data_IF_067999527595
#
_entry.id   IF_067999527595
#
_cell.length_a   1.000
_cell.length_b   1.000
_cell.length_c   1.000
_cell.angle_alpha   90.00
_cell.angle_beta   90.00
_cell.angle_gamma   90.00
#
_symmetry.space_group_name_H-M   'P 1'
#
loop_
_entity.id
_entity.type
_entity.pdbx_description
1 polymer ?
#
# COMPACT_ATOMS: atom_id res chain seq x y z
N UNK A 1 -5.41 -3.43 7.24
CA UNK A 1 -5.04 -2.15 6.41
C UNK A 1 -4.82 -2.91 5.03
N UNK A 2 -6.68 -2.69 4.11
CA UNK A 2 -6.49 -3.21 2.75
C UNK A 2 -6.27 -1.87 2.30
N UNK A 3 -5.40 -1.56 1.43
CA UNK A 3 -5.36 -0.36 0.69
C UNK A 3 -6.13 -0.61 -0.81
N UNK A 4 -6.40 0.16 -1.18
CA UNK A 4 -7.05 0.17 -2.42
C UNK A 4 -6.74 1.48 -3.14
N UNK A 5 -5.61 2.02 -3.94
CA UNK A 5 -4.98 3.25 -4.71
C UNK A 5 -5.69 3.37 -5.67
N UNK A 6 -6.24 4.26 -6.38
CA UNK A 6 -6.83 4.28 -7.89
C UNK A 6 -5.64 5.32 -8.54
N UNK A 7 -5.06 5.10 -9.73
CA UNK A 7 -4.40 5.70 -10.50
C UNK A 7 -4.70 5.59 -12.01
N UNK A 8 -4.73 6.48 -12.91
CA UNK A 8 -4.99 6.78 -13.94
C UNK A 8 -4.41 5.76 -15.55
N UNK A 9 -4.52 5.81 -16.16
CA UNK A 9 -5.66 6.12 -17.59
C UNK A 9 -5.81 5.19 -18.87
N UNK A 10 -6.98 5.79 -19.47
CA UNK A 10 -6.94 5.95 -20.95
C UNK A 10 -7.31 4.42 -21.63
N UNK A 11 -8.08 4.06 -22.19
CA UNK A 11 -8.96 3.33 -23.25
C UNK A 11 -10.52 3.68 -22.68
N UNK A 12 -11.31 4.05 -23.96
CA UNK A 12 -12.97 3.81 -24.02
C UNK A 12 -13.08 2.50 -24.93
N UNK A 13 -12.91 1.63 -24.40
CA UNK A 13 -13.59 0.37 -24.71
C UNK A 13 -14.87 0.00 -23.46
N UNK A 14 -15.53 -0.15 -24.34
CA UNK A 14 -17.02 -0.55 -23.72
C UNK A 14 -16.94 -2.21 -23.80
N UNK A 15 -16.51 -3.16 -22.90
CA UNK A 15 -16.48 -4.54 -22.93
C UNK A 15 -17.59 -5.16 -21.83
N UNK A 16 -18.46 -5.32 -22.20
CA UNK A 16 -19.54 -6.03 -21.31
C UNK A 16 -19.12 -7.40 -21.13
N UNK A 17 -18.33 -7.86 -19.52
CA UNK A 17 -17.91 -9.01 -19.27
C UNK A 17 -19.38 -9.69 -18.87
N UNK A 18 -19.99 -10.63 -19.72
CA UNK A 18 -21.05 -11.40 -19.49
C UNK A 18 -19.91 -13.11 -18.97
N UNK A 19 -19.96 -12.82 -17.56
CA UNK A 19 -19.42 -14.17 -17.00
C UNK A 19 -20.80 -14.42 -16.02
N UNK A 20 -21.07 -15.79 -16.56
CA UNK A 20 -22.24 -16.51 -15.95
C UNK A 20 -22.45 -16.65 -14.05
N UNK A 21 -23.49 -16.65 -13.81
CA UNK A 21 -23.65 -17.17 -12.41
C UNK A 21 -24.34 -16.04 -11.15
N UNK A 22 -23.42 -15.23 -11.16
CA UNK A 22 -23.41 -14.22 -9.95
C UNK A 22 -23.98 -12.95 -10.06
N UNK A 23 -23.80 -12.16 -11.59
CA UNK A 23 -24.50 -11.07 -11.70
C UNK A 23 -25.32 -11.29 -12.80
N UNK A 24 -26.28 -10.68 -12.75
CA UNK A 24 -27.30 -11.14 -14.00
C UNK A 24 -27.52 -9.28 -13.93
N UNK A 25 -26.95 -8.39 -14.16
CA UNK A 25 -26.81 -7.27 -14.50
C UNK A 25 -25.25 -7.11 -15.13
N UNK A 26 -25.05 -6.57 -16.14
CA UNK A 26 -23.75 -5.98 -16.69
C UNK A 26 -23.39 -4.85 -15.22
N UNK A 27 -21.91 -4.81 -14.59
CA UNK A 27 -21.69 -4.52 -14.09
C UNK A 27 -21.16 -3.07 -14.68
N UNK A 28 -22.17 -1.93 -15.27
CA UNK A 28 -21.61 -0.63 -15.80
C UNK A 28 -20.68 0.11 -14.87
N UNK A 29 -19.66 0.03 -14.58
CA UNK A 29 -19.08 0.83 -13.59
C UNK A 29 -18.61 2.30 -14.25
N UNK A 30 -19.18 3.70 -13.94
CA UNK A 30 -18.49 4.05 -15.21
C UNK A 30 -18.03 5.19 -13.59
N UNK A 31 -16.40 4.97 -13.98
CA UNK A 31 -15.78 6.18 -12.86
C UNK A 31 -15.94 7.90 -14.18
N UNK A 32 -16.27 8.78 -12.60
CA UNK A 32 -15.57 10.28 -13.46
C UNK A 32 -14.37 10.12 -13.80
N UNK A 33 -13.84 10.65 -15.14
CA UNK A 33 -12.60 11.09 -15.33
C UNK A 33 -12.08 11.97 -15.12
N UNK A 34 -10.96 12.30 -14.32
CA UNK A 34 -10.71 13.57 -13.62
C UNK A 34 -10.30 14.45 -14.35
N UNK A 35 -11.39 15.51 -14.06
CA UNK A 35 -11.66 16.95 -15.13
C UNK A 35 -10.07 17.53 -15.59
N UNK A 36 -9.56 17.65 -16.38
CA UNK A 36 -8.12 18.47 -16.64
C UNK A 36 -7.94 19.40 -16.08
N UNK A 37 -8.68 20.31 -15.83
CA UNK A 37 -8.70 21.05 -14.70
C UNK A 37 -8.11 20.85 -13.50
N UNK A 38 -8.58 19.79 -12.77
CA UNK A 38 -7.76 19.17 -11.41
C UNK A 38 -6.33 18.95 -11.50
N UNK A 39 -6.01 17.83 -12.26
CA UNK A 39 -4.43 17.54 -13.35
C UNK A 39 -4.13 18.46 -13.17
N UNK A 40 -4.25 19.51 -13.87
CA UNK A 40 -3.34 20.89 -14.09
C UNK A 40 -3.06 21.35 -12.99
N UNK A 41 -4.53 21.89 -12.04
CA UNK A 41 -4.13 22.53 -11.25
C UNK A 41 -3.05 21.19 -9.71
N UNK A 42 -3.17 19.79 -9.70
CA UNK A 42 -2.89 18.93 -9.22
C UNK A 42 -1.25 19.34 -9.73
N UNK A 43 -0.49 19.12 -10.85
CA UNK A 43 0.40 19.19 -11.67
C UNK A 43 1.30 20.50 -10.97
N UNK A 44 0.76 21.84 -10.80
CA UNK A 44 0.72 22.84 -10.88
C UNK A 44 1.30 23.29 -9.49
N UNK A 45 0.25 22.40 -8.52
CA UNK A 45 0.50 22.58 -7.42
C UNK A 45 1.81 21.56 -6.40
N UNK A 46 2.03 20.56 -7.36
CA UNK A 46 3.31 19.73 -7.29
C UNK A 46 4.38 20.62 -7.50
N UNK A 47 4.76 21.21 -8.90
CA UNK A 47 5.68 22.31 -9.00
C UNK A 47 6.10 23.24 -8.47
N UNK A 48 4.99 23.89 -7.91
CA UNK A 48 5.32 25.19 -6.87
C UNK A 48 5.67 24.57 -5.59
N UNK A 49 5.23 23.48 -4.86
CA UNK A 49 5.71 23.55 -3.83
C UNK A 49 7.62 22.65 -4.18
N UNK A 50 7.69 22.05 -5.05
CA UNK A 50 9.24 21.75 -5.63
C UNK A 50 10.06 22.97 -5.48
N UNK A 51 9.43 23.89 -6.73
CA UNK A 51 10.24 25.03 -6.98
C UNK A 51 10.60 26.02 -5.40
N UNK A 52 9.57 26.10 -4.60
CA UNK A 52 9.64 26.93 -3.34
C UNK A 52 10.90 25.71 -1.81
N UNK A 53 10.54 24.46 -2.32
CA UNK A 53 11.56 23.91 -1.59
C UNK A 53 12.35 23.91 -1.90
N UNK A 54 13.23 23.96 -3.12
CA UNK A 54 14.68 24.22 -3.87
C UNK A 54 15.06 25.86 -3.61
N UNK A 55 14.10 26.64 -3.73
CA UNK A 55 14.43 28.01 -3.28
C UNK A 55 14.40 27.97 -1.64
N UNK A 56 14.31 27.46 -0.89
CA UNK A 56 14.29 27.05 0.47
C UNK A 56 15.80 26.77 1.09
N UNK A 57 16.27 25.45 0.20
CA UNK A 57 17.49 25.09 0.48
C UNK A 57 18.62 26.07 -0.12
N UNK A 58 18.26 26.71 -1.20
CA UNK A 58 18.93 27.43 -1.68
C UNK A 58 19.35 28.72 -0.37
N UNK A 59 18.31 29.02 -0.03
CA UNK A 59 18.57 30.20 0.79
C UNK A 59 19.15 29.89 2.28
N UNK A 60 19.23 28.22 2.50
CA UNK A 60 19.96 28.01 3.72
C UNK A 60 21.64 27.73 3.27
N UNK A 61 21.80 27.75 2.57
CA UNK A 61 22.62 27.12 1.78
C UNK A 61 23.56 28.38 2.22
N UNK A 62 22.80 29.61 1.58
CA UNK A 62 23.50 31.02 1.78
C UNK A 62 23.55 31.36 3.63
N UNK A 63 23.08 30.45 4.35
CA UNK A 63 22.08 31.32 5.72
C UNK A 63 21.32 31.86 6.16
N UNK A 64 20.72 32.45 5.09
CA UNK A 64 19.49 33.52 5.21
C UNK A 64 17.97 32.77 5.88
N UNK A 65 18.11 31.40 5.98
CA UNK A 65 17.01 30.56 6.14
C UNK A 65 17.81 29.75 7.01
N UNK A 66 17.06 29.70 8.60
CA UNK A 66 17.80 28.62 9.65
C UNK A 66 16.98 26.99 9.24
N UNK A 67 17.58 26.06 9.28
CA UNK A 67 17.12 24.88 8.62
C UNK A 67 17.43 24.10 10.36
N UNK A 68 16.16 23.69 10.82
CA UNK A 68 15.88 22.50 12.15
C UNK A 68 16.05 21.03 12.10
N UNK A 69 16.55 20.93 10.85
CA UNK A 69 16.91 19.76 10.67
C UNK A 69 18.17 18.98 11.33
N UNK A 70 17.65 17.97 11.91
CA UNK A 70 19.16 17.14 12.60
C UNK A 70 20.37 17.27 11.08
N UNK A 71 21.34 17.43 11.65
CA UNK A 71 22.60 17.08 10.32
C UNK A 71 23.34 16.10 10.65
N UNK A 72 23.92 15.28 9.78
CA UNK A 72 24.67 14.14 10.47
C UNK A 72 25.71 14.74 11.09
N UNK A 73 26.50 14.13 12.19
CA UNK A 73 27.32 14.21 13.03
C UNK A 73 28.63 14.10 11.73
N UNK A 74 29.92 14.77 11.79
CA UNK A 74 31.08 14.53 11.03
C UNK A 74 31.51 12.88 10.83
N UNK A 75 31.29 12.52 11.88
CA UNK A 75 31.82 11.47 12.21
C UNK A 75 31.24 10.00 11.39
N UNK A 76 29.42 10.49 10.92
CA UNK A 76 28.85 9.67 10.51
C UNK A 76 28.46 9.77 8.94
N UNK A 77 29.09 10.71 8.20
CA UNK A 77 29.70 10.75 6.78
C UNK A 77 30.01 10.04 5.90
N UNK A 78 30.69 8.96 6.37
CA UNK A 78 31.19 7.74 5.34
C UNK A 78 30.31 6.95 5.55
N UNK A 79 28.92 6.88 6.62
CA UNK A 79 27.79 5.63 6.62
C UNK A 79 27.24 5.91 5.22
N UNK A 80 26.47 5.05 4.95
CA UNK A 80 25.67 5.04 3.29
C UNK A 80 24.40 5.96 3.99
N UNK A 81 23.77 6.67 3.17
CA UNK A 81 22.19 7.96 3.53
C UNK A 81 21.48 6.49 3.81
N UNK A 82 20.42 7.24 5.35
CA UNK A 82 19.42 6.01 4.86
C UNK A 82 18.61 6.61 4.42
N UNK A 83 18.57 8.04 3.56
CA UNK A 83 17.36 8.64 2.78
C UNK A 83 18.05 8.69 1.37
N UNK A 84 17.49 8.79 1.04
CA UNK A 84 17.69 8.83 -0.88
C UNK A 84 17.93 10.54 -0.98
N UNK A 85 18.18 11.11 -1.86
CA UNK A 85 18.15 12.85 -1.93
C UNK A 85 16.68 13.47 -2.00
N UNK A 86 16.13 12.96 -2.41
CA UNK A 86 14.89 13.25 -2.87
C UNK A 86 13.73 13.32 -1.94
N UNK A 87 13.83 11.88 -1.34
CA UNK A 87 13.40 11.78 0.59
C UNK A 87 13.39 12.88 1.31
N UNK A 88 14.97 12.99 1.27
CA UNK A 88 15.47 14.15 2.21
C UNK A 88 14.88 15.41 2.03
N UNK A 89 15.08 16.19 0.64
CA UNK A 89 14.00 17.17 0.07
C UNK A 89 12.81 17.37 0.38
N UNK A 90 11.46 15.64 0.38
CA UNK A 90 10.73 15.48 0.33
C UNK A 90 10.38 16.01 1.98
N UNK A 91 10.96 15.59 2.86
CA UNK A 91 11.04 15.87 4.49
C UNK A 91 10.98 16.73 4.98
N UNK A 92 11.99 17.16 4.51
CA UNK A 92 12.76 18.74 5.11
C UNK A 92 11.64 20.03 4.57
N UNK A 93 10.77 19.79 3.26
CA UNK A 93 10.46 21.17 2.97
C UNK A 93 9.06 20.91 2.52
N UNK A 94 8.34 19.64 2.38
CA UNK A 94 7.16 19.49 2.48
C UNK A 94 6.22 19.02 3.47
N UNK A 95 6.70 17.60 3.76
CA UNK A 95 5.81 16.86 4.68
C UNK A 95 5.82 17.32 6.60
N UNK A 96 7.26 17.99 6.31
CA UNK A 96 7.43 18.56 8.38
C UNK A 96 6.07 19.88 8.52
N UNK A 97 5.56 20.21 6.63
CA UNK A 97 4.64 21.67 6.86
C UNK A 97 3.20 20.55 6.88
N UNK A 98 3.31 19.42 6.75
CA UNK A 98 1.98 19.04 6.49
C UNK A 98 1.45 17.75 7.42
N UNK A 99 2.45 17.38 8.27
CA UNK A 99 2.51 16.23 9.65
C UNK A 99 1.88 16.16 9.98
N UNK A 100 0.96 17.75 10.80
CA UNK A 100 0.52 17.57 11.63
C UNK A 100 -1.04 17.53 11.20
N UNK A 101 -1.17 17.21 10.29
CA UNK A 101 -2.73 16.63 9.33
C UNK A 101 -2.49 15.23 9.54
N UNK A 102 -1.59 14.75 9.65
CA UNK A 102 -1.50 12.99 9.46
C UNK A 102 -1.29 12.33 10.98
N UNK A 103 -0.06 13.15 11.87
CA UNK A 103 0.38 12.29 13.04
C UNK A 103 -0.26 13.17 14.15
N UNK A 104 -1.55 13.24 14.12
CA UNK A 104 -1.80 13.90 15.30
C UNK A 104 -2.47 12.45 16.33
N UNK A 105 -1.99 12.73 17.62
CA UNK A 105 -2.21 11.18 18.56
C UNK A 105 -3.59 11.16 18.63
N UNK A 106 -4.18 9.83 18.41
CA UNK A 106 -5.23 9.51 19.20
C UNK A 106 -5.47 8.84 20.70
N UNK A 107 -6.24 9.66 20.86
CA UNK A 107 -7.17 9.76 22.55
C UNK A 107 -8.03 8.55 22.67
N UNK A 108 -8.84 8.29 21.53
CA UNK A 108 -9.83 7.32 21.87
C UNK A 108 -9.43 6.24 21.15
N UNK A 109 -10.60 5.08 20.19
CA UNK A 109 -10.33 4.05 19.53
C UNK A 109 -10.55 4.41 18.45
N UNK A 110 -9.82 4.43 17.27
CA UNK A 110 -10.40 4.75 15.74
C UNK A 110 -11.53 4.26 15.12
N UNK A 111 -12.39 4.21 15.76
CA UNK A 111 -13.91 4.18 15.06
C UNK A 111 -14.24 5.00 14.23
N UNK A 112 -15.98 5.59 14.13
CA UNK A 112 -16.34 6.31 13.09
C UNK A 112 -16.19 7.75 13.38
N UNK A 113 -15.89 7.54 14.33
CA UNK A 113 -15.41 9.20 14.72
C UNK A 113 -14.39 8.90 16.37
N UNK A 114 -13.54 9.61 16.29
CA UNK A 114 -11.77 9.61 17.11
C UNK A 114 -11.83 10.98 18.11
N UNK A 115 -11.27 10.85 19.07
CA UNK A 115 -10.56 11.96 19.84
C UNK A 115 -9.13 12.00 19.50
N UNK A 116 -9.15 12.71 19.06
CA UNK A 116 -7.43 13.66 18.97
C UNK A 116 -6.90 14.61 20.26
N UNK A 117 -5.80 14.44 20.27
CA UNK A 117 -5.18 15.61 21.59
C UNK A 117 -4.74 16.58 20.12
N UNK A 118 -5.24 17.86 20.99
CA UNK A 118 -4.71 19.08 20.36
C UNK A 118 -3.38 19.17 20.63
N UNK A 119 -2.92 19.44 19.44
CA UNK A 119 -1.45 19.94 19.33
C UNK A 119 -1.04 21.49 18.69
N UNK A 120 -0.59 22.28 19.17
CA UNK A 120 0.25 23.54 18.82
C UNK A 120 1.65 23.67 18.22
N UNK A 121 1.83 24.10 17.62
CA UNK A 121 2.85 24.46 17.28
C UNK A 121 3.44 25.73 16.94
N UNK A 122 4.59 26.57 16.79
CA UNK A 122 5.25 27.89 17.11
C UNK A 122 6.14 27.63 15.45
N UNK A 123 7.05 26.85 15.21
CA UNK A 123 7.78 26.64 14.51
C UNK A 123 7.63 25.72 13.34
N UNK A 124 6.60 26.09 12.16
CA UNK A 124 5.92 25.46 11.26
C UNK A 124 5.78 23.76 11.27
N UNK A 125 5.29 23.42 12.41
CA UNK A 125 5.24 21.90 12.76
C UNK A 125 7.08 20.77 12.57
N UNK A 126 7.91 21.61 13.34
CA UNK A 126 9.16 21.32 13.48
C UNK A 126 8.85 20.38 14.99
N UNK A 127 8.66 21.09 15.53
CA UNK A 127 8.31 20.58 17.47
C UNK A 127 6.24 20.52 17.46
N UNK A 128 6.32 20.06 18.56
CA UNK A 128 4.74 20.08 18.99
C UNK A 128 4.88 20.04 20.38
N UNK A 129 3.87 20.80 20.97
CA UNK A 129 3.27 21.30 22.46
C UNK A 129 1.94 20.57 22.55
N UNK A 130 1.68 19.38 23.64
CA UNK A 130 0.55 19.33 23.57
C UNK A 130 -0.21 20.07 24.49
N UNK A 131 -1.42 21.07 24.10
CA UNK A 131 -2.24 22.20 24.77
C UNK A 131 -2.73 21.53 26.15
N UNK A 132 -2.89 20.13 26.03
CA UNK A 132 -4.01 19.38 26.80
C UNK A 132 -5.75 19.09 27.07
N UNK A 133 -5.96 19.53 25.73
CA UNK A 133 -7.57 19.83 25.64
C UNK A 133 -7.19 18.54 24.67
N UNK A 134 -8.49 17.58 24.27
CA UNK A 134 -9.03 16.80 23.46
C UNK A 134 -10.09 17.55 22.33
N UNK A 135 -9.67 17.28 21.27
CA UNK A 135 -10.78 17.63 20.06
C UNK A 135 -11.85 15.86 20.30
N UNK A 136 -12.64 16.33 20.74
CA UNK A 136 -13.85 15.36 20.83
C UNK A 136 -14.24 14.80 19.39
N UNK A 137 -14.75 13.91 18.98
CA UNK A 137 -15.80 13.18 18.07
C UNK A 137 -15.84 13.79 16.73
N UNK A 138 -13.91 13.56 16.44
CA UNK A 138 -13.50 13.99 15.05
C UNK A 138 -14.33 12.73 13.91
N UNK A 139 -14.21 13.27 13.17
CA UNK A 139 -14.93 11.97 12.16
C UNK A 139 -13.32 11.37 11.70
N UNK A 140 -13.04 10.58 11.34
CA UNK A 140 -12.39 9.18 10.95
C UNK A 140 -12.67 9.11 9.20
N UNK A 141 -12.13 10.19 8.51
CA UNK A 141 -11.78 9.49 6.87
C UNK A 141 -10.86 9.10 6.34
N UNK A 142 -9.66 8.66 7.58
CA UNK A 142 -8.53 8.09 7.14
C UNK A 142 -8.47 6.52 7.14
N UNK A 143 -8.98 5.90 7.91
CA UNK A 143 -9.22 4.70 7.98
C UNK A 143 -10.49 3.67 7.63
N UNK A 144 -10.38 2.64 7.04
CA UNK A 144 -10.66 1.85 6.14
C UNK A 144 -11.81 0.66 7.27
N UNK A 145 -12.37 1.12 8.31
CA UNK A 145 -13.01 0.68 9.07
C UNK A 145 -14.48 0.81 8.96
N UNK A 146 -14.72 0.35 7.62
CA UNK A 146 -16.17 0.25 7.20
C UNK A 146 -17.37 -0.73 7.67
N UNK A 147 -16.68 -1.81 8.27
CA UNK A 147 -17.29 -2.66 8.88
C UNK A 147 -17.40 -2.73 10.30
N UNK A 148 -17.10 -1.63 10.78
CA UNK A 148 -17.07 -1.59 12.37
C UNK A 148 -16.12 -2.42 12.98
N UNK A 149 -14.68 -2.99 12.69
CA UNK A 149 -14.30 -3.81 13.38
C UNK A 149 -13.41 -3.33 14.25
N UNK A 150 -12.70 -2.02 14.48
CA UNK A 150 -11.68 -1.30 15.12
C UNK A 150 -12.71 -0.52 16.45
N UNK A 151 -13.88 -1.03 16.57
CA UNK A 151 -14.83 0.17 17.73
C UNK A 151 -14.05 -1.29 18.76
N UNK A 152 -14.72 -0.71 20.04
CA UNK A 152 -14.18 -1.13 21.40
C UNK A 152 -15.16 -1.69 22.56
N UNK A 153 -16.79 -1.60 21.15
CA UNK A 153 -17.65 -2.14 22.07
C UNK A 153 -18.65 -2.56 20.80
N UNK A 154 -19.18 -3.87 21.30
CA UNK A 154 -20.12 -4.85 20.38
C UNK A 154 -19.28 -5.93 20.29
N UNK A 155 -20.02 -6.99 19.42
CA UNK A 155 -19.77 -8.11 19.11
C UNK A 155 -18.49 -8.43 18.80
N UNK A 156 -17.73 -7.80 18.14
CA UNK A 156 -16.47 -8.38 17.50
C UNK A 156 -15.27 -7.46 18.99
N UNK A 157 -15.75 -6.59 19.36
CA UNK A 157 -14.92 -6.14 20.60
C UNK A 157 -14.83 -7.45 21.68
N UNK A 158 -16.34 -7.89 22.57
CA UNK A 158 -16.64 -8.88 23.18
C UNK A 158 -15.53 -10.25 22.49
N UNK A 159 -16.05 -10.79 21.02
CA UNK A 159 -15.66 -11.79 20.73
C UNK A 159 -14.10 -11.79 21.00
N UNK A 160 -13.54 -10.80 20.52
CA UNK A 160 -11.87 -10.44 20.67
C UNK A 160 -11.65 -10.27 22.14
N UNK A 161 -12.12 -9.98 23.22
CA UNK A 161 -11.49 -10.20 24.27
C UNK A 161 -12.23 -11.39 24.79
N UNK A 162 -13.27 -12.32 24.56
CA UNK A 162 -12.97 -13.50 24.79
C UNK A 162 -12.19 -14.50 24.18
N UNK A 163 -11.96 -14.07 23.42
CA UNK A 163 -10.63 -15.06 22.29
C UNK A 163 -9.05 -15.18 22.94
N UNK A 164 -9.27 -13.44 23.15
CA UNK A 164 -7.83 -13.05 23.66
C UNK A 164 -7.48 -13.26 25.72
N UNK A 165 -8.56 -13.73 25.49
CA UNK A 165 -8.79 -14.19 27.64
C UNK A 165 -8.74 -16.31 27.27
N UNK A 166 -9.34 -16.60 26.34
CA UNK A 166 -9.23 -18.04 26.07
C UNK A 166 -7.77 -18.29 25.82
N UNK A 167 -7.14 -17.75 25.01
CA UNK A 167 -6.36 -18.50 23.89
C UNK A 167 -4.87 -17.03 24.67
N UNK A 168 -4.70 -16.43 25.43
CA UNK A 168 -3.80 -15.26 25.11
C UNK A 168 -3.13 -14.36 24.56
N UNK A 169 -2.72 -13.56 24.79
CA UNK A 169 -2.26 -12.34 24.15
C UNK A 169 -0.96 -12.64 22.91
N UNK A 170 0.03 -13.83 23.29
CA UNK A 170 1.20 -14.47 22.48
C UNK A 170 0.78 -15.67 22.64
N UNK A 171 1.53 -15.83 21.08
CA UNK A 171 1.88 -17.11 20.36
C UNK A 171 3.35 -17.11 20.46
N UNK A 172 4.23 -18.15 20.92
CA UNK A 172 5.42 -18.44 20.99
C UNK A 172 6.46 -18.64 20.06
N UNK A 173 5.45 -19.05 18.91
CA UNK A 173 6.24 -19.48 17.95
C UNK A 173 5.19 -19.04 16.46
N UNK A 174 5.87 -19.38 15.27
CA UNK A 174 5.10 -19.03 13.83
C UNK A 174 4.82 -20.13 13.96
N UNK A 175 3.85 -19.70 13.01
CA UNK A 175 2.87 -21.07 12.40
C UNK A 175 3.54 -22.14 11.10
N UNK A 176 4.91 -21.75 11.38
CA UNK A 176 5.55 -23.16 10.42
C UNK A 176 6.12 -23.93 11.24
N UNK A 177 6.23 -23.36 12.79
CA UNK A 177 6.93 -24.16 13.33
C UNK A 177 6.11 -25.08 14.23
N UNK A 178 5.11 -24.54 15.10
CA UNK A 178 4.29 -24.57 15.98
C UNK A 178 2.64 -24.91 15.48
N UNK A 179 2.21 -24.76 14.36
CA UNK A 179 1.16 -25.18 13.71
C UNK A 179 0.24 -24.04 13.81
N UNK A 180 -1.08 -24.32 13.01
CA UNK A 180 -1.89 -23.52 13.69
C UNK A 180 -3.18 -23.75 14.80
N UNK A 181 -3.34 -22.81 15.22
CA UNK A 181 -4.62 -22.41 16.36
C UNK A 181 -6.28 -22.76 15.92
N UNK A 182 -7.05 -23.66 16.41
CA UNK A 182 -8.39 -23.77 15.74
C UNK A 182 -8.91 -22.38 15.38
N UNK A 183 -8.69 -21.50 15.79
CA UNK A 183 -9.41 -20.12 15.82
C UNK A 183 -8.57 -19.90 13.91
N UNK A 184 -7.52 -20.05 13.68
CA UNK A 184 -7.15 -19.62 12.38
C UNK A 184 -7.55 -21.04 11.49
N UNK A 185 -7.86 -22.12 11.31
CA UNK A 185 -8.84 -22.69 10.31
C UNK A 185 -10.05 -22.57 10.38
N UNK A 186 -10.63 -21.97 12.10
CA UNK A 186 -12.10 -21.91 11.52
C UNK A 186 -12.51 -20.30 10.60
N UNK A 187 -11.70 -19.48 10.71
CA UNK A 187 -11.61 -18.17 9.93
C UNK A 187 -11.24 -18.40 8.26
N UNK A 188 -10.02 -19.28 8.53
CA UNK A 188 -10.06 -19.85 6.95
C UNK A 188 -10.81 -20.25 6.21
N UNK A 189 -11.45 -21.18 6.84
CA UNK A 189 -12.66 -22.09 6.61
C UNK A 189 -13.72 -21.28 6.25
N UNK A 190 -13.99 -19.85 7.04
CA UNK A 190 -14.90 -19.20 7.27
C UNK A 190 -15.16 -18.24 5.93
N UNK A 191 -13.67 -17.97 5.46
CA UNK A 191 -13.05 -17.08 4.25
C UNK A 191 -13.38 -17.74 2.96
N UNK A 192 -13.07 -19.12 3.10
CA UNK A 192 -12.87 -20.09 1.59
C UNK A 192 -14.30 -19.87 1.41
N UNK A 193 -15.12 -20.38 2.35
CA UNK A 193 -16.53 -20.47 2.00
C UNK A 193 -17.19 -19.03 1.45
N UNK A 194 -16.87 -17.99 2.35
CA UNK A 194 -17.26 -16.29 1.69
C UNK A 194 -17.31 -16.03 0.64
N UNK A 195 -16.09 -16.48 -0.13
CA UNK A 195 -15.28 -16.17 -1.72
C UNK A 195 -15.91 -17.61 -2.42
N UNK A 196 -15.97 -18.82 -1.66
CA UNK A 196 -16.76 -19.82 -2.65
C UNK A 196 -15.22 -20.43 -3.45
N UNK A 197 -14.45 -20.74 -2.51
CA UNK A 197 -12.91 -20.99 -3.03
C UNK A 197 -12.44 -22.54 -2.02
N UNK A 198 -12.05 -23.26 -2.65
CA UNK A 198 -11.66 -24.71 -2.00
C UNK A 198 -10.71 -24.50 -0.76
N UNK A 199 -9.97 -23.41 -0.81
CA UNK A 199 -8.92 -23.19 0.27
C UNK A 199 -8.64 -21.43 0.04
N UNK A 200 -8.47 -21.15 1.84
CA UNK A 200 -7.86 -19.39 1.94
C UNK A 200 -6.93 -19.95 2.58
N UNK A 201 -6.11 -18.81 2.47
CA UNK A 201 -5.12 -18.29 3.80
C UNK A 201 -5.08 -17.35 4.77
N UNK A 202 -4.92 -17.07 5.92
CA UNK A 202 -5.05 -15.72 6.32
C UNK A 202 -3.66 -15.10 6.57
N UNK A 203 -3.59 -14.29 6.52
CA UNK A 203 -2.17 -12.89 6.68
C UNK A 203 -2.62 -11.79 7.33
N UNK A 204 -1.60 -11.53 8.77
CA UNK A 204 -2.18 -10.52 9.22
C UNK A 204 -1.34 -8.89 8.89
N UNK A 205 -0.98 -8.75 7.29
CA UNK A 205 -0.70 -7.93 6.79
C UNK A 205 -0.56 -7.90 5.62
N UNK A 206 -1.56 -7.33 5.05
CA UNK A 206 -1.89 -7.32 3.18
C UNK A 206 -0.63 -7.20 2.78
N UNK A 207 0.14 -5.77 3.06
CA UNK A 207 1.35 -6.09 1.95
C UNK A 207 2.07 -6.92 1.82
N UNK A 208 2.23 -7.79 3.13
CA UNK A 208 2.79 -8.90 3.06
C UNK A 208 2.68 -10.49 2.59
N UNK A 209 1.19 -10.15 1.97
CA UNK A 209 0.19 -11.23 1.55
C UNK A 209 0.71 -11.55 0.13
N UNK A 210 1.33 -10.40 -0.56
CA UNK A 210 1.62 -10.45 -1.79
C UNK A 210 3.16 -10.25 -1.88
N UNK A 211 4.23 -9.71 -0.81
CA UNK A 211 5.49 -9.61 -0.92
C UNK A 211 5.96 -11.08 -0.74
N UNK A 212 5.35 -11.62 0.54
CA UNK A 212 5.67 -13.05 0.84
C UNK A 212 5.33 -14.31 0.12
N UNK A 213 3.71 -14.31 -1.09
CA UNK A 213 3.32 -15.91 -1.08
C UNK A 213 4.08 -15.44 -2.90
N UNK A 214 4.55 -14.73 -3.03
CA UNK A 214 4.99 -14.63 -4.54
C UNK A 214 6.48 -15.49 -4.92
N UNK A 215 6.87 -15.39 -4.19
CA UNK A 215 8.60 -16.16 -3.99
C UNK A 215 8.30 -17.72 -4.00
N UNK A 216 6.96 -17.80 -3.27
CA UNK A 216 6.63 -19.18 -2.57
C UNK A 216 6.39 -19.96 -3.72
N UNK A 217 5.29 -19.27 -4.57
CA UNK A 217 5.26 -19.92 -6.43
C UNK A 217 5.83 -19.60 -7.28
N UNK A 218 7.03 -18.89 -7.47
CA UNK A 218 7.97 -18.66 -8.77
C UNK A 218 9.38 -18.40 -7.95
N UNK A 219 10.04 -19.02 -8.64
CA UNK A 219 11.76 -18.26 -8.62
C UNK A 219 12.63 -18.56 -9.68
N UNK A 220 13.72 -19.01 -9.59
CA UNK A 220 15.00 -18.97 -10.84
C UNK A 220 14.18 -20.00 -11.71
N UNK A 221 14.48 -19.23 -12.92
CA UNK A 221 14.16 -20.07 -14.26
C UNK A 221 12.28 -20.32 -14.31
N UNK A 222 11.50 -19.42 -13.28
CA UNK A 222 10.14 -19.04 -13.82
C UNK A 222 10.36 -17.39 -14.41
N UNK A 223 8.98 -16.91 -15.38
CA UNK A 223 8.92 -15.64 -15.59
C UNK A 223 7.49 -15.01 -14.62
N UNK A 224 8.10 -14.07 -14.56
CA UNK A 224 6.70 -13.11 -13.98
C UNK A 224 5.84 -11.84 -14.94
N UNK A 225 4.98 -11.85 -15.52
CA UNK A 225 4.73 -11.22 -16.36
C UNK A 225 4.16 -9.79 -15.30
N UNK A 226 4.29 -8.68 -14.91
CA UNK A 226 3.89 -8.07 -13.94
C UNK A 226 2.94 -6.84 -15.06
N UNK A 227 1.93 -6.51 -14.61
CA UNK A 227 1.33 -5.05 -14.86
C UNK A 227 2.40 -3.92 -14.65
N UNK A 228 2.09 -2.97 -15.11
CA UNK A 228 2.79 -1.77 -15.19
C UNK A 228 2.18 -0.82 -14.00
N UNK A 229 0.46 -0.79 -13.98
CA UNK A 229 0.59 -0.12 -12.30
C UNK A 229 0.23 -1.37 -10.72
N UNK A 230 1.15 -2.19 -11.48
CA UNK A 230 1.03 -2.90 -9.65
C UNK A 230 0.87 -2.66 -8.43
N UNK A 231 0.47 -2.64 -7.58
CA UNK A 231 1.01 -2.09 -6.20
C UNK A 231 2.32 -2.43 -5.65
N UNK A 232 3.29 -1.96 -5.25
CA UNK A 232 4.20 -1.85 -4.35
C UNK A 232 4.52 -3.34 -3.92
N UNK A 233 3.49 -3.92 -3.12
CA UNK A 233 3.71 -4.83 -2.80
C UNK A 233 3.80 -6.19 -3.47
N UNK A 234 3.65 -6.08 -4.68
CA UNK A 234 3.22 -7.14 -5.66
C UNK A 234 4.75 -7.14 -6.26
N UNK A 235 5.34 -5.75 -6.64
CA UNK A 235 6.11 -5.57 -7.72
C UNK A 235 7.29 -6.33 -6.26
N UNK A 236 7.57 -6.01 -5.41
CA UNK A 236 8.57 -6.14 -4.16
C UNK A 236 8.35 -8.14 -4.27
N UNK A 237 7.52 -8.67 -4.24
CA UNK A 237 7.12 -10.08 -3.85
C UNK A 237 8.10 -10.82 -5.55
N UNK A 238 8.15 -9.81 -6.83
CA UNK A 238 8.29 -10.59 -7.41
C UNK A 238 9.78 -10.24 -7.62
N UNK A 239 10.13 -9.59 -7.31
CA UNK A 239 11.66 -8.79 -6.62
C UNK A 239 12.22 -10.20 -6.14
N UNK A 240 11.80 -10.17 -5.20
CA UNK A 240 12.27 -10.96 -4.42
C UNK A 240 11.74 -12.66 -4.27
N UNK A 241 11.38 -13.16 -5.48
CA UNK A 241 10.89 -14.40 -5.86
C UNK A 241 12.36 -14.95 -6.58
N UNK A 242 13.18 -14.14 -7.33
CA UNK A 242 14.62 -14.34 -8.03
C UNK A 242 13.92 -14.62 -9.64
N UNK A 243 12.76 -14.40 -10.11
CA UNK A 243 12.35 -14.63 -11.22
C UNK A 243 12.70 -13.79 -12.28
N UNK A 244 12.75 -13.89 -13.10
CA UNK A 244 12.83 -13.23 -14.51
C UNK A 244 11.55 -12.61 -14.29
N UNK A 245 11.26 -11.18 -14.61
CA UNK A 245 10.22 -10.47 -14.51
C UNK A 245 10.22 -9.40 -15.99
N UNK A 246 9.31 -9.48 -16.57
CA UNK A 246 8.45 -8.40 -17.95
C UNK A 246 7.90 -7.83 -17.59
N UNK A 247 7.56 -6.32 -18.04
CA UNK A 247 5.97 -5.71 -17.80
C UNK A 247 5.74 -5.42 -19.03
N UNK A 248 4.41 -5.67 -18.69
CA UNK A 248 3.21 -5.96 -19.85
C UNK A 248 2.64 -4.04 -19.43
N UNK A 249 2.15 -3.12 -20.59
CA UNK A 249 1.34 -2.20 -20.30
C UNK A 249 0.01 -2.42 -19.41
N UNK A 250 -0.38 -1.28 -18.95
CA UNK A 250 -1.41 -1.83 -17.97
C UNK A 250 -2.54 -1.72 -18.74
N UNK A 251 -4.07 -2.46 -18.73
CA UNK A 251 -4.95 -2.79 -19.47
C UNK A 251 -4.63 -2.94 -20.59
N UNK A 252 -3.47 -3.76 -21.41
CA UNK A 252 -3.44 -4.20 -22.46
C UNK A 252 -3.13 -5.46 -22.71
N UNK A 253 -4.57 -6.63 -23.39
CA UNK A 253 -4.21 -7.91 -23.49
C UNK A 253 -3.17 -7.83 -25.07
N UNK A 254 -3.25 -6.99 -25.63
CA UNK A 254 -2.07 -7.34 -26.61
C UNK A 254 -0.67 -7.26 -26.34
N UNK A 255 -0.45 -5.93 -25.35
CA UNK A 255 0.70 -6.19 -24.83
C UNK A 255 1.01 -7.13 -24.30
N UNK A 256 0.13 -8.21 -23.66
CA UNK A 256 0.38 -8.92 -22.29
C UNK A 256 0.31 -10.46 -23.23
N UNK A 257 -0.40 -10.10 -24.32
CA UNK A 257 -0.57 -11.78 -25.47
C UNK A 257 0.61 -11.61 -26.19
N UNK A 258 1.27 -10.44 -26.52
CA UNK A 258 3.10 -10.29 -27.17
C UNK A 258 4.06 -11.05 -26.60
N UNK A 259 3.98 -10.59 -25.06
CA UNK A 259 5.49 -10.56 -24.08
C UNK A 259 5.14 -12.23 -24.08
N UNK A 260 3.39 -13.02 -23.73
CA UNK A 260 3.01 -14.20 -23.66
C UNK A 260 4.17 -15.06 -24.57
N UNK A 261 4.12 -14.95 -25.93
CA UNK A 261 3.83 -16.17 -27.37
C UNK A 261 5.65 -15.56 -27.28
N UNK A 262 6.49 -14.36 -27.08
CA UNK A 262 7.60 -14.31 -27.24
C UNK A 262 8.63 -15.33 -26.28
N UNK A 263 7.88 -14.90 -25.07
CA UNK A 263 8.35 -16.39 -23.49
C UNK A 263 8.19 -17.41 -23.79
N UNK A 264 6.86 -17.92 -24.03
CA UNK A 264 6.72 -19.26 -24.83
C UNK A 264 7.86 -19.74 -26.11
N UNK A 265 8.10 -18.71 -27.20
CA UNK A 265 9.09 -18.87 -28.74
C UNK A 265 10.30 -18.99 -28.01
N UNK A 266 10.96 -17.94 -27.18
CA UNK A 266 11.87 -17.71 -27.09
C UNK A 266 12.77 -18.93 -25.66
N UNK A 267 11.62 -19.00 -25.15
CA UNK A 267 12.31 -19.53 -23.80
C UNK A 267 13.16 -18.54 -22.45
N UNK A 268 14.09 -18.93 -21.81
CA UNK A 268 14.72 -17.96 -20.95
C UNK A 268 16.09 -17.50 -21.33
N UNK A 269 16.22 -16.09 -20.71
CA UNK A 269 17.57 -15.31 -21.51
C UNK A 269 18.28 -16.25 -21.40
N UNK A 270 19.66 -16.10 -22.05
CA UNK A 270 20.89 -16.91 -22.86
C UNK A 270 20.72 -18.33 -22.94
N UNK A 271 19.82 -18.83 -22.04
CA UNK A 271 20.02 -20.57 -22.00
C UNK A 271 18.81 -20.61 -23.34
N UNK A 272 17.92 -20.11 -23.89
CA UNK A 272 16.44 -20.84 -24.35
C UNK A 272 15.92 -21.82 -24.02
N UNK A 273 16.07 -22.36 -22.65
CA UNK A 273 15.36 -23.36 -22.38
C UNK A 273 13.92 -23.19 -21.91
N UNK A 274 12.71 -24.02 -21.80
CA UNK A 274 11.46 -23.34 -21.37
C UNK A 274 11.40 -23.22 -20.32
N UNK A 275 10.55 -22.04 -19.92
CA UNK A 275 10.32 -21.65 -18.54
C UNK A 275 9.62 -23.12 -18.00
N UNK A 276 9.93 -22.56 -16.15
CA UNK A 276 9.21 -23.72 -15.58
C UNK A 276 8.17 -23.50 -14.94
N UNK A 277 7.84 -22.05 -14.79
CA UNK A 277 6.31 -21.55 -14.82
C UNK A 277 6.22 -19.69 -14.83
N UNK A 278 5.14 -19.56 -15.63
CA UNK A 278 4.63 -18.22 -16.22
C UNK A 278 3.34 -17.88 -15.31
N UNK A 279 4.37 -16.71 -14.62
CA UNK A 279 2.89 -16.40 -13.65
C UNK A 279 2.41 -14.84 -14.18
N UNK A 280 0.74 -14.33 -14.20
CA UNK A 280 0.56 -13.54 -14.63
C UNK A 280 0.25 -12.85 -13.30
N UNK A 281 0.42 -11.50 -13.17
CA UNK A 281 0.69 -10.36 -11.62
C UNK A 281 -0.51 -9.36 -12.08
N UNK A 282 -1.77 -8.91 -11.97
CA UNK A 282 -2.16 -7.98 -11.86
C UNK A 282 -2.94 -8.20 -10.82
N UNK A 283 -3.26 -6.40 -10.53
CA UNK A 283 -3.99 -5.96 -9.14
C UNK A 283 -5.74 -5.89 -9.69
N UNK A 284 -5.92 -5.89 -8.62
CA UNK A 284 -7.76 -6.46 -8.80
C UNK A 284 -8.41 -5.08 -9.43
N UNK A 285 -8.48 -4.20 -9.92
CA UNK A 285 -8.44 -3.40 -10.98
C UNK A 285 -7.61 -3.56 -12.44
N UNK A 286 -8.40 -4.65 -12.56
CA UNK A 286 -7.65 -4.86 -14.21
C UNK A 286 -8.61 -4.61 -15.06
N UNK A 287 -8.91 -3.96 -16.16
CA UNK A 287 -9.80 -3.45 -16.81
C UNK A 287 -9.72 -4.64 -18.34
#
# INVERSE_FOLDING_TARGET
>A
MFFVFFSRFHVSQVHAASHGGLYSRPFIESFEETPMLVAVFTYMSYGILTIFGYLRDFLRHWKIERCNIAREKEEQKDFVPLYQDFENFYNRNIYMRIRDSWNRPLCSVPGAKMDLLEQATHDYNWTFHYTGRVMHDVINLGSYNYLGFADNTGPCADSAAEATMKYGVGVASTRQEIGNLDRHEEMEKLVAKFLGVESAMTFGMGFATNSMNIPALSGKGCLILSDELNHASLVLGARLSGSTIRVFKHNNMQSLEKLLREAIVHGQPRTHRPWKKILIVVEGIYR
#
